data_IF_389270080581
#
_entry.id   IF_389270080581
#
_cell.length_a   1.000
_cell.length_b   1.000
_cell.length_c   1.000
_cell.angle_alpha   90.00
_cell.angle_beta   90.00
_cell.angle_gamma   90.00
#
_symmetry.space_group_name_H-M   'P 1'
#
loop_
_entity.id
_entity.type
_entity.pdbx_description
1 polymer ?
#
# COMPACT_ATOMS: atom_id res chain seq x y z
N UNK A 1 4.04 -46.82 10.77
CA UNK A 1 4.45 -45.73 11.42
C UNK A 1 3.77 -44.38 12.25
N UNK A 2 4.20 -44.55 13.63
CA UNK A 2 2.97 -43.32 14.16
C UNK A 2 4.10 -42.33 14.79
N UNK A 3 3.72 -40.92 14.59
CA UNK A 3 4.62 -39.99 15.19
C UNK A 3 4.06 -39.11 15.86
N UNK A 4 3.86 -38.80 16.57
CA UNK A 4 3.13 -37.63 17.77
C UNK A 4 4.40 -36.58 18.42
N UNK A 5 4.24 -35.73 17.82
CA UNK A 5 4.90 -34.51 19.18
C UNK A 5 4.14 -33.97 20.48
N UNK A 6 4.52 -34.95 20.78
CA UNK A 6 3.75 -34.40 22.64
C UNK A 6 3.68 -32.74 23.26
N UNK A 7 5.30 -32.25 23.33
CA UNK A 7 5.51 -31.45 23.41
C UNK A 7 6.80 -30.76 22.50
N UNK A 8 6.46 -29.19 21.70
CA UNK A 8 7.59 -28.85 21.38
C UNK A 8 8.24 -27.63 21.55
N UNK A 9 8.54 -27.19 22.97
CA UNK A 9 9.09 -25.77 23.60
C UNK A 9 8.16 -24.74 23.22
N UNK A 10 6.96 -24.71 22.41
CA UNK A 10 6.42 -23.80 22.30
C UNK A 10 6.23 -22.79 20.90
N UNK A 11 6.92 -23.90 20.03
CA UNK A 11 7.41 -23.40 18.26
C UNK A 11 6.29 -23.66 17.73
N UNK A 12 5.15 -24.23 17.86
CA UNK A 12 3.69 -23.75 17.09
C UNK A 12 3.31 -22.97 17.41
N UNK A 13 2.91 -22.64 18.72
CA UNK A 13 2.09 -21.44 19.68
C UNK A 13 2.91 -20.10 18.86
N UNK A 14 4.37 -19.96 18.79
CA UNK A 14 5.27 -19.31 18.92
C UNK A 14 4.45 -18.72 17.85
N UNK A 15 4.92 -19.62 16.27
CA UNK A 15 5.20 -20.06 15.08
C UNK A 15 3.42 -19.30 14.26
N UNK A 16 2.24 -19.80 15.08
CA UNK A 16 1.01 -18.96 14.81
C UNK A 16 1.10 -17.57 15.19
N UNK A 17 1.25 -17.13 16.33
CA UNK A 17 1.59 -15.66 16.76
C UNK A 17 2.54 -15.21 15.91
N UNK A 18 3.37 -15.52 15.23
CA UNK A 18 4.19 -15.00 14.12
C UNK A 18 3.80 -14.78 12.78
N UNK A 19 2.81 -15.53 12.39
CA UNK A 19 1.97 -15.56 11.72
C UNK A 19 0.82 -14.52 11.33
N UNK A 20 -0.20 -14.76 12.76
CA UNK A 20 -0.85 -13.71 13.15
C UNK A 20 -0.25 -12.09 12.78
N UNK A 21 0.57 -11.88 13.90
CA UNK A 21 1.52 -10.79 13.39
C UNK A 21 1.58 -9.92 12.18
N UNK A 22 2.54 -11.37 11.13
CA UNK A 22 2.88 -11.01 10.29
C UNK A 22 1.17 -10.74 9.55
N UNK A 23 0.19 -11.45 9.52
CA UNK A 23 -1.19 -10.76 8.66
C UNK A 23 -1.73 -9.41 9.12
N UNK A 24 -1.29 -9.15 10.68
CA UNK A 24 -1.82 -7.41 11.11
C UNK A 24 -1.07 -6.59 10.42
N UNK A 25 -0.17 -6.74 10.11
CA UNK A 25 1.42 -5.97 9.06
C UNK A 25 0.42 -5.86 8.02
N UNK A 26 0.09 -7.16 7.34
CA UNK A 26 -0.13 -6.75 5.68
C UNK A 26 -1.48 -5.89 5.68
N UNK A 27 -1.79 -6.47 6.99
CA UNK A 27 -3.60 -5.27 6.88
C UNK A 27 -3.39 -4.20 7.25
N UNK A 28 -2.51 -3.98 7.57
CA UNK A 28 -1.99 -2.22 8.12
C UNK A 28 -1.59 -1.54 6.93
N UNK A 29 -0.64 -2.47 5.71
CA UNK A 29 -0.11 -2.33 4.59
C UNK A 29 -1.19 -1.65 3.64
N UNK A 30 -2.34 -2.80 3.78
CA UNK A 30 -3.65 -2.06 2.81
C UNK A 30 -4.53 -0.86 3.31
N UNK A 31 -4.62 -0.32 4.55
CA UNK A 31 -5.05 0.61 4.97
C UNK A 31 -4.31 1.74 4.70
N UNK A 32 -2.91 1.68 4.58
CA UNK A 32 -1.55 2.69 4.41
C UNK A 32 -2.20 3.03 2.62
N UNK A 33 -2.03 2.19 2.03
CA UNK A 33 -2.16 2.13 0.67
C UNK A 33 -3.53 2.19 -0.09
N UNK A 34 -4.41 2.86 0.59
CA UNK A 34 -6.01 2.77 0.65
C UNK A 34 -6.06 4.44 1.21
N UNK A 35 -5.33 4.70 1.87
CA UNK A 35 -4.94 6.46 2.36
C UNK A 35 -4.44 7.30 1.09
N UNK A 36 -3.22 6.49 0.64
CA UNK A 36 -2.70 6.97 -0.15
C UNK A 36 -3.55 7.07 -1.64
N UNK A 37 -4.52 6.29 -2.21
CA UNK A 37 -5.15 6.37 -3.21
C UNK A 37 -6.39 7.08 -2.39
N UNK A 38 -6.72 7.71 -1.44
CA UNK A 38 -7.67 9.04 -1.28
C UNK A 38 -6.95 10.06 -1.52
N UNK A 39 -5.87 9.61 -0.85
CA UNK A 39 -5.42 11.38 -1.56
C UNK A 39 -4.83 11.54 -2.70
N UNK A 40 -4.83 10.78 -3.72
CA UNK A 40 -4.37 10.74 -5.40
C UNK A 40 -5.65 11.05 -5.88
N UNK A 41 -7.09 10.34 -5.28
CA UNK A 41 -8.22 10.81 -6.11
C UNK A 41 -8.87 12.45 -5.49
N UNK A 42 -8.30 12.55 -4.04
CA UNK A 42 -8.47 14.06 -4.25
C UNK A 42 -8.02 15.03 -5.00
N UNK A 43 -6.51 14.67 -5.08
CA UNK A 43 -5.79 15.64 -5.80
C UNK A 43 -6.40 15.36 -7.37
N UNK A 44 -6.91 14.85 -7.80
CA UNK A 44 -7.70 14.38 -9.07
C UNK A 44 -8.50 15.38 -9.27
N UNK A 45 -9.35 14.83 -8.38
CA UNK A 45 -10.76 15.95 -8.45
C UNK A 45 -10.53 16.88 -7.95
N UNK A 46 -9.65 17.74 -7.11
CA UNK A 46 -9.39 19.46 -6.72
C UNK A 46 -8.25 19.34 -8.52
N UNK A 47 -7.75 18.18 -9.02
CA UNK A 47 -7.19 19.35 -10.31
C UNK A 47 -8.50 19.01 -11.86
N UNK A 48 -9.67 18.40 -11.64
CA UNK A 48 -10.68 18.94 -12.00
C UNK A 48 -11.24 20.06 -12.19
N UNK A 49 -11.73 20.39 -10.66
CA UNK A 49 -12.10 22.00 -10.26
C UNK A 49 -11.13 23.08 -10.78
N UNK A 50 -9.74 22.76 -10.62
CA UNK A 50 -8.72 24.04 -11.01
C UNK A 50 -8.94 24.14 -12.50
N UNK A 51 -8.68 22.99 -13.27
CA UNK A 51 -9.38 22.87 -14.82
C UNK A 51 -10.48 23.24 -14.75
N UNK A 52 -11.32 23.53 -14.54
CA UNK A 52 -12.67 24.27 -15.05
C UNK A 52 -12.47 25.44 -14.78
N UNK A 53 -12.08 26.14 -13.60
CA UNK A 53 -11.59 27.22 -13.12
C UNK A 53 -11.15 28.06 -14.09
N UNK A 54 -9.88 27.37 -14.96
CA UNK A 54 -8.92 27.89 -15.45
C UNK A 54 -9.77 28.25 -17.25
N UNK A 55 -10.63 27.54 -17.24
CA UNK A 55 -10.76 27.24 -18.44
C UNK A 55 -12.05 28.70 -18.62
N UNK A 56 -12.98 28.20 -17.47
CA UNK A 56 -13.69 29.90 -17.00
C UNK A 56 -12.99 31.07 -17.63
N UNK A 57 -11.66 31.41 -16.55
CA UNK A 57 -10.98 32.41 -16.47
C UNK A 57 -10.28 32.50 -17.82
N UNK A 58 -9.96 31.84 -18.62
CA UNK A 58 -9.60 32.06 -20.27
C UNK A 58 -10.96 32.61 -21.01
N UNK A 59 -11.85 32.02 -20.94
CA UNK A 59 -13.07 32.18 -21.57
C UNK A 59 -13.21 33.51 -21.49
N UNK A 60 -12.74 34.37 -20.16
CA UNK A 60 -13.42 35.81 -19.36
C UNK A 60 -12.13 36.45 -20.73
N UNK A 61 -10.61 36.00 -20.46
CA UNK A 61 -9.64 36.83 -20.97
C UNK A 61 -10.02 36.89 -22.57
N UNK A 62 -10.50 35.80 -23.48
CA UNK A 62 -10.76 35.83 -24.88
C UNK A 62 -11.76 36.98 -25.10
N UNK A 63 -12.68 37.03 -24.36
CA UNK A 63 -13.73 38.05 -24.21
C UNK A 63 -13.31 39.46 -24.44
N UNK A 64 -12.15 39.55 -23.47
CA UNK A 64 -11.65 41.16 -23.04
C UNK A 64 -10.54 41.16 -24.04
N UNK A 65 -9.77 40.00 -24.96
CA UNK A 65 -8.96 40.73 -25.82
C UNK A 65 -9.73 40.70 -27.24
N UNK A 66 -10.84 40.11 -27.68
CA UNK A 66 -11.61 40.31 -28.75
C UNK A 66 -12.14 41.78 -28.82
N UNK A 67 -12.60 42.12 -27.49
CA UNK A 67 -13.24 43.88 -27.33
C UNK A 67 -11.31 44.46 -27.89
N UNK A 68 -10.79 44.10 -27.27
CA UNK A 68 -9.35 44.97 -27.43
C UNK A 68 -9.64 44.77 -29.02
N UNK A 69 -9.16 43.92 -29.49
CA UNK A 69 -9.04 43.70 -30.73
C UNK A 69 -9.87 44.23 -31.98
N UNK A 70 -11.61 44.83 -31.42
CA UNK A 70 -12.50 45.55 -32.25
C UNK A 70 -12.08 46.96 -32.28
N UNK A 71 -11.57 47.03 -30.72
CA UNK A 71 -11.41 48.73 -30.40
C UNK A 71 -9.86 49.31 -31.38
N UNK A 72 -9.29 48.44 -31.30
CA UNK A 72 -7.82 48.75 -31.63
C UNK A 72 -7.52 48.90 -32.71
N UNK A 73 -8.55 47.96 -33.68
CA UNK A 73 -8.74 47.83 -34.98
C UNK A 73 -9.33 49.15 -35.64
N UNK A 74 -10.31 49.76 -34.82
CA UNK A 74 -11.25 50.74 -34.95
C UNK A 74 -9.71 51.95 -35.30
N UNK A 75 -9.00 51.94 -34.09
CA UNK A 75 -8.00 52.96 -34.43
C UNK A 75 -7.07 52.81 -35.42
N UNK A 76 -6.57 51.69 -35.87
CA UNK A 76 -6.01 51.75 -37.09
C UNK A 76 -6.14 52.09 -38.48
N UNK A 77 -7.77 51.64 -38.02
CA UNK A 77 -8.62 52.11 -39.62
C UNK A 77 -8.53 53.93 -39.68
N UNK A 78 -8.83 54.43 -38.39
CA UNK A 78 -8.61 55.70 -38.07
C UNK A 78 -7.11 56.73 -38.12
N UNK A 79 -6.30 55.67 -38.46
CA UNK A 79 -4.68 55.93 -38.54
C UNK A 79 -4.24 56.70 -37.33
N UNK A 80 -4.95 56.08 -35.78
CA UNK A 80 -4.22 56.43 -34.68
C UNK A 80 -3.69 55.51 -33.53
N UNK A 81 -3.89 54.11 -34.46
CA UNK A 81 -2.92 53.33 -33.93
C UNK A 81 -2.25 52.13 -35.09
N UNK A 82 -0.88 51.57 -34.84
CA UNK A 82 -0.23 50.98 -35.26
C UNK A 82 -0.68 49.49 -35.97
N UNK A 83 -0.25 48.91 -37.15
CA UNK A 83 -0.65 47.72 -37.28
C UNK A 83 0.00 46.36 -36.57
N UNK A 84 1.49 46.97 -36.15
CA UNK A 84 1.78 45.84 -35.09
C UNK A 84 0.70 46.09 -33.51
N UNK A 85 0.18 46.83 -33.21
CA UNK A 85 -0.43 46.75 -32.20
C UNK A 85 -2.12 45.87 -31.99
N UNK A 86 -2.44 46.02 -33.31
CA UNK A 86 -3.59 45.00 -33.62
C UNK A 86 -3.00 43.21 -33.52
N UNK A 87 -1.68 43.32 -34.40
CA UNK A 87 -1.30 42.25 -34.48
C UNK A 87 -0.65 41.40 -33.34
N UNK A 88 -0.11 41.91 -32.11
CA UNK A 88 0.01 41.84 -30.83
C UNK A 88 -1.24 41.15 -30.06
N UNK A 89 -1.98 42.06 -30.36
CA UNK A 89 -2.86 41.23 -29.73
C UNK A 89 -3.97 40.13 -30.36
N UNK A 90 -3.69 40.16 -31.55
CA UNK A 90 -4.06 38.70 -32.24
C UNK A 90 -3.26 37.39 -31.75
N UNK A 91 -1.67 37.76 -31.44
CA UNK A 91 -0.91 36.50 -30.93
C UNK A 91 -1.52 36.22 -29.42
N UNK A 92 -2.41 37.09 -28.52
CA UNK A 92 -2.54 36.44 -27.24
C UNK A 92 -3.89 36.48 -27.66
N UNK A 93 -4.48 36.38 -28.07
CA UNK A 93 -5.85 35.83 -29.00
C UNK A 93 -5.66 34.00 -29.25
N UNK A 94 -4.48 34.02 -30.30
CA UNK A 94 -4.38 32.59 -30.50
C UNK A 94 -3.59 31.78 -29.01
N UNK A 95 -2.74 32.69 -28.48
CA UNK A 95 -2.33 32.19 -26.75
C UNK A 95 -3.72 31.53 -25.75
N UNK A 96 -4.27 32.50 -25.77
CA UNK A 96 -5.57 32.02 -25.43
C UNK A 96 -6.21 30.69 -26.04
N UNK A 97 -6.66 30.77 -26.95
CA UNK A 97 -6.51 29.52 -27.54
C UNK A 97 -6.39 28.06 -27.56
N UNK A 98 -5.19 28.22 -27.63
CA UNK A 98 -4.01 27.00 -27.36
C UNK A 98 -4.51 27.01 -25.32
N UNK A 99 -4.00 27.47 -24.73
CA UNK A 99 -4.43 27.52 -23.70
C UNK A 99 -5.93 26.98 -23.19
N UNK A 100 -6.75 27.22 -24.29
CA UNK A 100 -8.28 26.56 -24.00
C UNK A 100 -8.00 25.02 -23.92
N UNK A 101 -7.39 24.70 -25.20
CA UNK A 101 -7.49 23.10 -25.64
C UNK A 101 -6.43 22.38 -24.69
N UNK A 102 -5.65 23.28 -24.14
CA UNK A 102 -5.24 22.66 -22.85
C UNK A 102 -5.53 22.01 -21.85
N UNK A 103 -6.11 23.39 -21.09
CA UNK A 103 -7.04 22.92 -19.82
C UNK A 103 -8.03 21.87 -20.22
N UNK A 104 -8.71 21.64 -21.51
CA UNK A 104 -9.76 21.14 -21.80
C UNK A 104 -9.28 19.27 -22.10
N UNK A 105 -8.01 19.44 -22.09
CA UNK A 105 -7.30 18.25 -22.30
C UNK A 105 -6.90 17.73 -20.83
N UNK A 106 -6.43 18.47 -20.23
CA UNK A 106 -5.84 17.86 -18.70
C UNK A 106 -7.24 17.76 -18.10
N UNK A 107 -8.21 18.66 -18.01
CA UNK A 107 -9.43 17.98 -17.82
C UNK A 107 -10.12 16.64 -17.89
N UNK A 108 -10.03 16.01 -19.70
CA UNK A 108 -10.09 15.18 -20.00
C UNK A 108 -9.55 14.37 -19.21
N UNK A 109 -8.17 14.38 -19.31
CA UNK A 109 -7.01 13.53 -18.44
C UNK A 109 -7.66 13.26 -17.22
N UNK A 110 -8.01 14.29 -16.49
CA UNK A 110 -7.95 13.82 -15.28
C UNK A 110 -9.61 12.95 -14.73
N UNK A 111 -10.45 12.98 -15.55
CA UNK A 111 -11.75 13.17 -15.64
C UNK A 111 -11.77 11.27 -16.46
N UNK A 112 -10.65 10.70 -17.10
CA UNK A 112 -10.72 9.73 -17.52
C UNK A 112 -9.88 9.05 -16.41
N UNK A 113 -8.80 9.30 -15.82
CA UNK A 113 -8.37 8.70 -14.37
C UNK A 113 -9.56 8.49 -13.50
N UNK A 114 -9.91 9.51 -13.18
CA UNK A 114 -11.10 9.55 -12.07
C UNK A 114 -12.28 8.64 -12.45
N UNK A 115 -12.86 8.01 -13.26
CA UNK A 115 -13.61 6.84 -14.05
C UNK A 115 -12.98 5.90 -13.99
N UNK A 116 -11.60 5.64 -14.06
CA UNK A 116 -11.14 4.23 -14.01
C UNK A 116 -10.60 3.81 -12.27
N UNK A 117 -10.63 5.19 -11.46
CA UNK A 117 -10.43 5.05 -10.24
C UNK A 117 -12.15 4.39 -9.74
N UNK A 118 -13.10 5.20 -9.88
CA UNK A 118 -13.88 4.87 -9.04
C UNK A 118 -14.94 3.99 -10.18
N UNK A 119 -14.53 3.59 -11.29
CA UNK A 119 -15.25 2.25 -12.12
C UNK A 119 -16.74 2.66 -12.60
N UNK A 120 -17.06 4.31 -12.45
CA UNK A 120 -18.27 4.78 -12.92
C UNK A 120 -17.54 5.82 -14.35
N UNK A 121 -18.26 5.78 -15.25
CA UNK A 121 -18.54 6.35 -16.62
C UNK A 121 -18.86 7.97 -16.41
N UNK A 122 -17.82 8.77 -16.76
CA UNK A 122 -17.97 10.80 -16.17
C UNK A 122 -17.94 11.16 -16.96
N UNK A 123 -18.57 11.28 -17.59
CA UNK A 123 -19.21 12.62 -18.68
C UNK A 123 -18.13 13.81 -18.72
N UNK A 124 -17.67 14.71 -19.41
CA UNK A 124 -16.97 15.37 -19.02
C UNK A 124 -17.84 17.18 -18.84
N UNK A 125 -18.97 17.12 -19.03
CA UNK A 125 -20.44 17.83 -18.98
C UNK A 125 -20.39 17.74 -17.16
N UNK A 126 -20.20 16.80 -16.60
CA UNK A 126 -20.75 16.47 -15.17
C UNK A 126 -19.73 17.74 -14.20
N UNK A 127 -20.76 18.34 -13.71
CA UNK A 127 -20.60 19.41 -12.61
C UNK A 127 -20.14 18.81 -11.12
N UNK A 128 -18.46 19.54 -11.18
CA UNK A 128 -17.91 18.95 -9.48
C UNK A 128 -17.93 20.34 -8.31
N UNK A 129 -18.93 19.38 -7.36
CA UNK A 129 -19.27 20.57 -7.03
C UNK A 129 -17.82 20.96 -5.68
N UNK A 130 -17.07 21.81 -5.09
CA UNK A 130 -16.42 22.22 -4.42
C UNK A 130 -16.63 21.88 -2.99
N UNK A 131 -15.94 20.74 -2.43
CA UNK A 131 -16.77 20.27 -1.34
C UNK A 131 -16.48 21.80 0.21
N UNK A 132 -17.54 21.69 0.77
CA UNK A 132 -16.99 22.62 1.88
C UNK A 132 -15.85 22.16 2.67
N UNK A 133 -15.69 23.08 3.43
CA UNK A 133 -13.99 23.29 4.24
C UNK A 133 -14.85 23.04 6.04
N UNK A 134 -14.77 21.73 6.12
CA UNK A 134 -15.19 22.24 8.11
C UNK A 134 -13.64 21.87 8.18
N UNK A 135 -13.36 22.69 9.58
CA UNK A 135 -11.79 23.08 9.86
C UNK A 135 -12.40 21.57 10.85
N UNK A 136 -11.09 20.96 10.64
CA UNK A 136 -10.84 19.68 11.44
C UNK A 136 -10.56 20.04 12.64
N UNK A 137 -11.27 19.05 13.96
CA UNK A 137 -10.71 19.50 15.32
C UNK A 137 -9.90 18.94 15.50
N UNK A 138 -9.28 19.74 15.95
CA UNK A 138 -7.44 19.39 16.26
C UNK A 138 -7.00 18.05 17.27
N UNK A 139 -8.41 17.35 17.15
CA UNK A 139 -8.31 15.62 18.83
C UNK A 139 -7.89 14.91 17.87
N UNK A 140 -7.88 14.95 16.84
CA UNK A 140 -7.49 13.35 15.72
C UNK A 140 -6.29 13.62 15.13
N UNK A 141 -5.44 14.03 15.16
CA UNK A 141 -3.97 13.69 14.83
C UNK A 141 -3.25 12.57 14.79
N UNK A 142 -3.74 11.71 15.43
CA UNK A 142 -3.20 10.27 16.22
C UNK A 142 -4.00 9.28 15.26
N UNK A 143 -4.56 9.21 14.12
CA UNK A 143 -5.29 8.74 13.26
C UNK A 143 -4.21 8.25 12.23
N UNK A 144 -2.98 8.57 11.91
CA UNK A 144 -2.49 8.46 10.62
C UNK A 144 -2.65 6.54 10.30
N UNK A 145 -3.00 5.73 9.20
CA UNK A 145 -2.52 4.16 9.62
C UNK A 145 -1.38 3.79 9.73
N UNK A 146 -0.05 4.90 9.10
CA UNK A 146 1.03 4.42 9.26
C UNK A 146 1.25 4.24 10.76
N UNK A 147 1.01 4.60 11.42
CA UNK A 147 1.14 4.86 12.92
C UNK A 147 0.43 3.67 13.33
N UNK A 148 -0.75 3.10 12.99
CA UNK A 148 -0.83 1.40 13.24
C UNK A 148 -0.41 0.74 12.50
N UNK A 149 0.86 0.84 11.43
CA UNK A 149 1.41 -0.38 10.49
C UNK A 149 2.83 -0.38 11.42
N UNK A 150 3.40 0.80 11.71
CA UNK A 150 4.43 0.73 13.04
C UNK A 150 4.31 -0.08 13.80
N UNK A 151 3.29 0.28 15.05
CA UNK A 151 2.56 -0.97 15.91
C UNK A 151 2.39 -2.05 16.19
N UNK A 152 2.17 -2.59 14.27
CA UNK A 152 1.42 -4.10 14.27
C UNK A 152 3.11 -4.35 13.87
N UNK A 153 4.42 -3.73 12.94
CA UNK A 153 5.49 -4.25 12.71
C UNK A 153 6.35 -4.80 14.42
N UNK A 154 6.36 -3.99 14.84
CA UNK A 154 6.80 -4.03 16.19
C UNK A 154 6.30 -5.24 16.97
N UNK A 155 4.97 -5.19 16.62
CA UNK A 155 4.58 -6.90 16.93
C UNK A 155 4.95 -7.98 16.47
N UNK A 156 5.22 -7.88 15.39
CA UNK A 156 5.90 -8.69 14.35
C UNK A 156 7.37 -8.94 15.35
N UNK A 157 7.97 -8.07 15.17
CA UNK A 157 9.13 -8.87 15.63
C UNK A 157 9.33 -9.22 17.38
N UNK A 158 8.32 -8.81 17.77
CA UNK A 158 8.56 -8.80 19.39
C UNK A 158 7.23 -10.34 18.77
N UNK A 159 6.70 -11.18 18.35
CA UNK A 159 6.30 -12.56 18.14
C UNK A 159 7.56 -12.90 17.37
N UNK A 160 8.58 -12.76 16.67
CA UNK A 160 9.47 -13.43 16.17
C UNK A 160 10.56 -13.60 17.29
N UNK A 161 10.62 -12.60 18.17
CA UNK A 161 11.50 -12.95 19.23
C UNK A 161 10.78 -13.75 19.92
N UNK A 162 10.51 -14.46 20.51
CA UNK A 162 9.47 -15.31 21.00
C UNK A 162 9.78 -16.55 20.65
N UNK A 163 10.06 -16.15 19.03
CA UNK A 163 9.95 -17.54 18.11
C UNK A 163 10.88 -18.05 18.33
N UNK A 164 12.18 -17.48 18.16
CA UNK A 164 13.79 -17.75 18.00
C UNK A 164 13.81 -18.28 19.38
N UNK A 165 13.58 -17.80 20.78
CA UNK A 165 13.36 -18.28 21.97
C UNK A 165 12.61 -20.12 22.33
N UNK A 166 11.39 -19.96 21.33
CA UNK A 166 10.77 -21.38 21.64
C UNK A 166 12.38 -22.42 20.84
N UNK A 167 12.61 -21.84 20.22
CA UNK A 167 13.97 -22.95 19.33
C UNK A 167 14.81 -23.41 20.05
N UNK A 168 15.35 -22.73 21.28
CA UNK A 168 15.99 -23.13 22.34
C UNK A 168 15.81 -24.44 22.99
N UNK A 169 14.24 -24.80 23.15
CA UNK A 169 13.77 -25.76 24.30
C UNK A 169 13.79 -26.88 23.17
N UNK A 170 14.06 -28.32 24.29
CA UNK A 170 13.99 -29.67 23.27
C UNK A 170 12.48 -30.07 22.61
N UNK A 171 12.14 -30.46 21.94
CA UNK A 171 11.47 -31.60 21.63
C UNK A 171 10.75 -32.62 21.69
N UNK A 172 9.99 -32.88 22.24
CA UNK A 172 9.47 -34.51 22.90
C UNK A 172 8.28 -35.38 21.62
N UNK A 173 8.66 -36.37 21.18
CA UNK A 173 7.94 -36.92 20.48
C UNK A 173 7.44 -38.58 20.91
N UNK A 174 6.40 -39.14 20.86
CA UNK A 174 5.69 -40.38 20.70
C UNK A 174 6.49 -40.72 19.12
N UNK A 175 6.90 -42.31 19.73
CA UNK A 175 6.85 -43.10 18.24
C UNK A 175 6.38 -44.22 18.24
N UNK A 176 5.62 -44.75 17.42
CA UNK A 176 5.03 -46.18 17.74
C UNK A 176 5.38 -46.47 16.17
N UNK A 177 6.37 -47.55 15.96
CA UNK A 177 6.70 -48.86 14.79
C UNK A 177 6.43 -50.07 14.83
N UNK A 178 5.57 -50.36 13.78
CA UNK A 178 4.85 -51.54 13.83
C UNK A 178 5.24 -52.22 12.43
N UNK A 179 5.85 -53.70 12.54
CA UNK A 179 6.08 -54.34 11.41
C UNK A 179 6.09 -55.75 11.33
N UNK A 180 5.95 -56.67 10.20
CA UNK A 180 5.77 -57.74 10.12
C UNK A 180 6.78 -58.86 9.31
N UNK A 181 7.78 -59.14 9.41
CA UNK A 181 9.06 -59.39 9.08
C UNK A 181 9.57 -60.87 9.11
N UNK A 182 10.59 -61.43 8.70
CA UNK A 182 11.40 -62.43 9.06
C UNK A 182 12.72 -62.26 8.58
N UNK A 183 13.94 -61.62 9.32
CA UNK A 183 13.65 -62.15 10.83
C UNK A 183 12.73 -61.12 11.03
N UNK A 184 12.04 -60.57 12.97
CA UNK A 184 11.21 -60.37 13.36
C UNK A 184 12.57 -59.13 14.42
N UNK A 185 12.12 -58.67 15.28
CA UNK A 185 12.87 -58.18 16.07
C UNK A 185 14.01 -59.07 16.86
N UNK A 186 13.86 -60.71 17.13
CA UNK A 186 14.61 -61.69 17.09
C UNK A 186 15.47 -62.04 16.06
N UNK A 187 16.47 -61.76 15.65
CA UNK A 187 17.46 -62.00 14.55
C UNK A 187 17.82 -63.70 14.50
N UNK A 188 17.61 -64.57 15.88
CA UNK A 188 17.69 -65.93 16.26
C UNK A 188 16.32 -66.83 15.86
N UNK A 189 15.68 -66.01 15.52
CA UNK A 189 14.20 -66.84 15.11
C UNK A 189 13.99 -66.30 13.55
N UNK A 190 13.83 -67.62 12.51
CA UNK A 190 14.15 -67.61 11.16
C UNK A 190 12.58 -67.81 10.92
N UNK A 191 11.38 -67.08 11.25
CA UNK A 191 9.89 -66.68 11.10
C UNK A 191 9.70 -65.49 11.12
N UNK A 192 8.41 -65.29 10.26
CA UNK A 192 7.80 -64.42 10.05
C UNK A 192 6.95 -64.00 11.45
N UNK A 193 7.31 -63.01 12.03
CA UNK A 193 6.88 -62.65 13.22
C UNK A 193 6.39 -61.53 13.10
N UNK A 194 5.25 -60.43 14.02
CA UNK A 194 4.66 -59.08 14.20
C UNK A 194 5.81 -58.65 15.38
N UNK A 195 5.64 -57.27 15.34
CA UNK A 195 6.84 -56.47 16.11
C UNK A 195 6.23 -55.28 15.93
N UNK A 196 6.32 -54.65 17.58
CA UNK A 196 6.31 -53.17 17.43
C UNK A 196 7.29 -53.05 18.27
N UNK A 197 8.20 -51.49 18.05
CA UNK A 197 8.56 -50.86 18.89
C UNK A 197 7.72 -49.49 19.00
N UNK A 198 7.94 -49.04 20.30
CA UNK A 198 7.53 -47.67 21.16
C UNK A 198 8.33 -47.12 21.83
N UNK A 199 8.62 -45.98 21.66
CA UNK A 199 9.19 -45.00 22.58
C UNK A 199 9.20 -43.36 22.77
N UNK A 200 9.76 -42.41 23.17
CA UNK A 200 10.09 -41.21 23.15
C UNK A 200 11.17 -40.67 22.88
N UNK A 201 11.24 -40.03 21.66
CA UNK A 201 12.00 -39.15 20.84
C UNK A 201 12.51 -37.93 21.14
N UNK A 202 13.86 -37.46 22.07
CA UNK A 202 14.25 -36.26 22.57
C UNK A 202 15.22 -35.41 20.94
N UNK A 203 14.75 -34.69 20.46
CA UNK A 203 15.51 -34.04 19.57
C UNK A 203 16.05 -32.47 20.45
N UNK A 204 17.07 -31.83 20.36
CA UNK A 204 17.73 -30.74 20.61
C UNK A 204 18.32 -30.31 20.02
N UNK A 205 18.06 -29.25 19.67
CA UNK A 205 19.40 -28.25 19.09
C UNK A 205 20.16 -27.27 19.50
N UNK A 206 21.32 -27.83 20.20
CA UNK A 206 22.36 -26.69 21.10
C UNK A 206 22.62 -26.16 20.32
N UNK A 207 22.95 -26.46 18.87
CA UNK A 207 23.93 -25.28 17.98
C UNK A 207 23.43 -24.01 17.77
N UNK A 208 21.78 -23.51 18.09
CA UNK A 208 20.98 -22.81 18.12
C UNK A 208 21.18 -21.81 19.37
N UNK A 209 21.85 -22.19 20.27
CA UNK A 209 22.59 -21.30 21.39
C UNK A 209 23.39 -20.55 21.09
N UNK A 210 24.38 -20.71 19.99
CA UNK A 210 25.28 -19.64 19.51
C UNK A 210 25.44 -18.67 18.62
N UNK A 211 24.32 -18.41 17.75
CA UNK A 211 23.45 -17.68 16.58
C UNK A 211 22.68 -16.66 17.49
N UNK A 212 22.23 -17.02 18.75
CA UNK A 212 20.97 -16.54 19.52
C UNK A 212 21.34 -15.11 19.84
N UNK A 213 22.34 -15.01 20.36
CA UNK A 213 22.88 -13.67 20.78
C UNK A 213 22.50 -12.41 19.68
N UNK A 214 23.17 -13.08 18.75
CA UNK A 214 23.69 -12.21 17.27
C UNK A 214 21.97 -11.74 16.91
N UNK A 215 21.34 -12.70 16.38
CA UNK A 215 19.68 -13.01 16.10
C UNK A 215 18.59 -11.76 16.96
N UNK A 216 18.86 -11.48 18.18
CA UNK A 216 18.50 -10.76 19.30
C UNK A 216 18.52 -9.83 19.26
N UNK A 217 20.30 -9.59 18.94
CA UNK A 217 20.70 -7.94 19.26
C UNK A 217 19.68 -7.53 17.56
N UNK A 218 19.80 -8.37 16.15
CA UNK A 218 19.28 -7.79 15.22
C UNK A 218 17.74 -7.38 15.40
N UNK A 219 16.84 -8.17 15.74
CA UNK A 219 15.61 -7.77 16.11
C UNK A 219 15.31 -7.05 17.08
N UNK A 220 15.76 -6.67 18.07
CA UNK A 220 15.88 -5.63 18.86
C UNK A 220 16.29 -4.32 18.07
N UNK A 221 17.31 -4.38 17.60
CA UNK A 221 17.62 -3.21 16.85
C UNK A 221 16.49 -2.66 15.76
N UNK A 222 15.69 -3.74 15.31
CA UNK A 222 14.41 -3.53 14.52
C UNK A 222 13.27 -2.68 15.24
N UNK A 223 13.26 -2.94 16.51
CA UNK A 223 12.24 -2.41 17.18
C UNK A 223 12.54 -0.68 17.88
N UNK A 224 13.74 -0.70 17.79
CA UNK A 224 14.64 0.55 18.65
C UNK A 224 14.60 1.43 17.60
N UNK A 225 14.30 1.26 16.20
CA UNK A 225 14.43 1.88 14.68
C UNK A 225 12.66 2.75 14.47
#
# INVERSE_FOLDING_TARGET
>A
DLNQTIWDGGSIKSAKNAVKSSYEVDRNNIEVNLYSVNERINQIYFGILLADAQIEQNRLLKIFLTNSYEQVESYVKNGIANQSDLDAIKVDIIKAEQNETDFITVKKSYISILSKFTGFDIDFNTEFVKPAFDRPNAGNVDRRPEISLFDAQVMKYRSDYSRLNSGLYPHFSLFVTGGYGKPGLDMFENKFSPYYIAGIKLNWNIGNFYSLKSQRKLIRNNIDM
#
